data_IF_453030452941
#
_entry.id   IF_453030452941
#
_cell.length_a   1.000
_cell.length_b   1.000
_cell.length_c   1.000
_cell.angle_alpha   90.00
_cell.angle_beta   90.00
_cell.angle_gamma   90.00
#
_symmetry.space_group_name_H-M   'P 1'
#
loop_
_entity.id
_entity.type
_entity.pdbx_description
1 polymer ?
#
# COMPACT_ATOMS: atom_id res chain seq x y z
N UNK A 1 -5.21 21.93 -1.51
CA UNK A 1 -4.27 22.29 -1.33
C UNK A 1 -3.67 24.32 -0.45
N UNK A 2 -2.73 24.24 0.11
CA UNK A 2 -2.83 25.15 0.75
C UNK A 2 -2.87 26.32 0.23
N UNK A 3 -3.48 27.54 0.50
CA UNK A 3 -3.90 28.66 0.26
C UNK A 3 -2.29 29.64 0.14
N UNK A 4 -2.26 29.81 -1.42
CA UNK A 4 -0.94 30.76 -2.08
C UNK A 4 0.58 29.69 -2.22
N UNK A 5 0.18 28.30 -2.14
CA UNK A 5 0.93 27.19 -2.21
C UNK A 5 0.80 26.64 -3.84
N UNK A 6 2.06 26.61 -4.87
CA UNK A 6 2.38 26.51 -6.07
C UNK A 6 2.88 25.02 -5.75
N UNK A 7 2.50 23.92 -6.56
CA UNK A 7 2.71 22.63 -6.55
C UNK A 7 4.17 22.35 -8.19
N UNK A 8 5.54 22.07 -7.86
CA UNK A 8 5.93 22.25 -8.92
C UNK A 8 6.25 20.55 -8.48
N UNK A 9 6.01 19.76 -10.24
CA UNK A 9 6.79 18.67 -10.06
C UNK A 9 7.79 18.40 -10.84
N UNK A 10 8.60 16.78 -10.52
CA UNK A 10 10.12 16.72 -10.57
C UNK A 10 9.69 15.66 -11.23
N UNK A 11 9.62 15.17 -12.74
CA UNK A 11 9.34 13.93 -13.04
C UNK A 11 10.40 13.23 -13.80
N UNK A 12 11.90 13.22 -12.49
CA UNK A 12 13.05 12.64 -12.99
C UNK A 12 13.39 11.69 -13.83
N UNK A 13 12.36 10.43 -13.39
CA UNK A 13 12.36 9.57 -14.65
C UNK A 13 11.95 9.43 -15.76
N UNK A 14 11.65 10.25 -16.58
CA UNK A 14 11.24 10.53 -18.14
C UNK A 14 12.54 11.17 -18.56
N UNK A 15 13.42 12.05 -17.64
CA UNK A 15 15.16 12.78 -18.22
C UNK A 15 15.99 11.66 -17.97
N UNK A 16 15.94 10.87 -16.86
CA UNK A 16 17.09 10.13 -16.01
C UNK A 16 16.62 8.64 -15.78
N UNK A 17 15.46 8.37 -16.11
CA UNK A 17 15.19 6.66 -15.24
C UNK A 17 15.96 5.93 -16.45
N UNK A 18 15.86 4.48 -15.87
CA UNK A 18 15.80 3.13 -16.68
C UNK A 18 15.39 2.75 -17.58
N UNK A 19 15.62 3.13 -18.73
CA UNK A 19 14.88 2.99 -19.64
C UNK A 19 15.20 1.28 -20.31
N UNK A 20 14.07 0.10 -20.28
CA UNK A 20 14.98 -1.36 -20.56
C UNK A 20 15.37 -1.11 -21.92
N UNK A 21 16.61 -1.80 -22.49
CA UNK A 21 16.95 -1.60 -23.31
C UNK A 21 16.55 -2.47 -24.72
N UNK A 22 16.01 -3.56 -24.48
CA UNK A 22 15.51 -4.31 -25.85
C UNK A 22 13.91 -4.72 -25.30
N UNK A 23 13.49 -4.24 -24.75
CA UNK A 23 11.72 -4.33 -24.79
C UNK A 23 11.40 -5.40 -24.03
N UNK A 24 12.59 -6.35 -23.80
CA UNK A 24 11.89 -7.64 -23.02
C UNK A 24 11.92 -7.36 -21.42
N UNK A 25 11.14 -8.19 -20.81
CA UNK A 25 10.66 -8.66 -19.44
C UNK A 25 11.89 -8.92 -18.64
N UNK A 26 12.10 -8.34 -17.81
CA UNK A 26 12.91 -8.66 -16.66
C UNK A 26 13.53 -10.49 -16.80
N UNK A 27 14.83 -11.06 -16.48
CA UNK A 27 15.08 -12.44 -16.21
C UNK A 27 14.87 -12.76 -14.48
N UNK A 28 13.84 -14.06 -14.71
CA UNK A 28 13.44 -14.34 -13.24
C UNK A 28 14.24 -14.48 -12.06
N UNK A 29 14.49 -13.14 -10.99
CA UNK A 29 15.30 -12.86 -9.97
C UNK A 29 14.71 -14.06 -9.21
N UNK A 30 15.75 -14.78 -8.68
CA UNK A 30 15.44 -15.56 -7.57
C UNK A 30 16.50 -15.22 -6.11
N UNK A 31 16.41 -14.31 -5.74
CA UNK A 31 17.31 -13.45 -4.79
C UNK A 31 16.73 -13.93 -3.16
N UNK A 32 17.76 -14.31 -2.08
CA UNK A 32 16.65 -14.84 -0.64
C UNK A 32 16.32 -13.77 0.01
N UNK A 33 15.25 -14.57 1.08
CA UNK A 33 14.49 -14.15 1.70
C UNK A 33 14.78 -13.33 2.86
N UNK A 34 14.16 -11.47 2.93
CA UNK A 34 14.35 -11.18 4.62
C UNK A 34 13.97 -11.43 4.67
N UNK A 35 13.95 -11.23 6.74
CA UNK A 35 13.00 -11.04 7.57
C UNK A 35 13.30 -9.99 8.71
N UNK A 36 12.06 -8.99 9.01
CA UNK A 36 12.42 -8.48 9.93
C UNK A 36 11.72 -9.42 11.36
N UNK A 37 12.88 -8.93 12.15
CA UNK A 37 12.91 -8.84 13.63
C UNK A 37 11.90 -7.86 14.67
N UNK A 38 10.96 -8.57 15.22
CA UNK A 38 10.30 -7.64 16.74
C UNK A 38 9.12 -6.67 15.89
N UNK A 39 8.15 -7.74 16.70
CA UNK A 39 6.73 -6.35 17.23
C UNK A 39 6.88 -4.74 17.27
N UNK A 40 5.56 -4.34 16.87
CA UNK A 40 5.17 -3.47 17.15
C UNK A 40 3.69 -3.68 16.65
N UNK A 41 2.95 -1.70 16.97
CA UNK A 41 1.17 -2.60 17.75
C UNK A 41 0.30 -1.09 17.38
N UNK A 42 -0.77 -1.16 16.85
CA UNK A 42 -1.54 -2.19 16.23
C UNK A 42 -2.86 -1.82 15.49
N UNK A 43 -3.25 -2.57 14.43
CA UNK A 43 -4.45 -3.03 14.06
C UNK A 43 -4.29 -4.40 14.90
N UNK A 44 -5.48 -5.21 14.36
CA UNK A 44 -5.18 -6.71 15.15
C UNK A 44 -4.29 -7.05 13.52
N UNK A 45 -3.18 -7.54 14.38
CA UNK A 45 -2.15 -7.86 12.80
C UNK A 45 -2.29 -9.17 11.77
N UNK A 46 -3.55 -9.40 12.90
CA UNK A 46 -4.38 -10.76 12.31
C UNK A 46 -5.03 -10.26 10.53
N UNK A 47 -5.90 -9.54 10.76
CA UNK A 47 -6.36 -8.53 9.70
C UNK A 47 -5.41 -7.68 8.98
N UNK A 48 -4.41 -7.57 8.87
CA UNK A 48 -3.57 -7.07 7.93
C UNK A 48 -2.72 -7.84 7.20
N UNK A 49 -2.68 -8.63 7.98
CA UNK A 49 -2.06 -10.23 7.55
C UNK A 49 -2.72 -11.43 6.86
N UNK A 50 -3.98 -11.18 7.02
CA UNK A 50 -5.89 -11.62 6.11
C UNK A 50 -5.48 -10.47 4.60
N UNK A 51 -5.52 -9.22 4.83
CA UNK A 51 -6.17 -8.86 3.79
C UNK A 51 -4.55 -8.61 2.99
N UNK A 52 -3.26 -8.97 3.15
CA UNK A 52 -1.81 -9.48 2.33
C UNK A 52 -2.31 -10.47 1.80
N UNK A 53 -3.14 -11.39 2.24
CA UNK A 53 -3.57 -12.85 1.46
C UNK A 53 -4.72 -12.61 0.31
N UNK A 54 -5.49 -12.30 0.74
CA UNK A 54 -6.86 -11.83 0.23
C UNK A 54 -6.68 -10.79 -1.49
N UNK A 55 -5.17 -9.86 -0.93
CA UNK A 55 -4.63 -9.24 -2.70
C UNK A 55 -4.31 -10.31 -3.69
N UNK A 56 -3.88 -11.54 -3.30
CA UNK A 56 -3.18 -11.98 -3.72
C UNK A 56 -3.89 -13.25 -4.26
N UNK A 57 -5.14 -13.78 -3.16
CA UNK A 57 -5.48 -14.91 -3.42
C UNK A 57 -7.26 -14.48 -2.77
N UNK A 58 -8.59 -14.04 -3.47
CA UNK A 58 -9.52 -14.14 -3.19
C UNK A 58 -10.17 -14.96 -2.39
N UNK A 59 -9.99 -16.46 -2.86
CA UNK A 59 -10.59 -16.81 -2.08
C UNK A 59 -10.09 -17.73 -0.78
N UNK A 60 -8.66 -17.37 -0.08
CA UNK A 60 -8.24 -17.84 0.95
C UNK A 60 -8.82 -18.27 1.80
N UNK A 61 -9.88 -17.26 2.45
CA UNK A 61 -10.72 -17.30 3.64
C UNK A 61 -11.49 -18.25 3.91
N UNK A 62 -12.10 -18.24 2.41
CA UNK A 62 -13.26 -18.94 1.85
C UNK A 62 -12.36 -20.81 2.04
N UNK A 63 -11.36 -21.08 1.36
CA UNK A 63 -10.87 -22.17 1.52
C UNK A 63 -10.39 -22.36 3.21
N UNK A 64 -9.76 -21.73 3.68
CA UNK A 64 -9.51 -21.80 5.56
C UNK A 64 -10.65 -22.65 6.25
N UNK A 65 -11.62 -21.63 5.73
CA UNK A 65 -12.76 -21.93 6.25
C UNK A 65 -13.44 -23.04 6.11
N UNK A 66 -13.51 -23.69 5.03
CA UNK A 66 -13.83 -25.03 4.51
C UNK A 66 -13.67 -26.18 4.65
N UNK A 67 -11.99 -25.75 4.92
CA UNK A 67 -10.88 -26.70 5.39
C UNK A 67 -10.69 -27.26 6.84
N UNK A 68 -11.50 -25.81 7.61
CA UNK A 68 -11.33 -25.96 9.08
C UNK A 68 -12.45 -26.60 9.61
N UNK A 69 -13.47 -26.82 9.00
CA UNK A 69 -15.55 -27.47 9.08
C UNK A 69 -15.63 -28.49 8.20
N UNK A 70 -14.84 -29.66 8.02
CA UNK A 70 -15.35 -30.42 6.57
C UNK A 70 -16.98 -31.29 7.47
N UNK A 71 -17.15 -31.24 6.64
CA UNK A 71 -18.92 -31.80 6.90
C UNK A 71 -19.91 -31.07 7.30
N UNK A 72 -19.35 -29.24 7.49
CA UNK A 72 -20.18 -28.15 8.31
C UNK A 72 -21.53 -28.20 7.26
N UNK A 73 -21.35 -28.51 5.72
CA UNK A 73 -22.37 -27.83 4.64
C UNK A 73 -24.07 -28.55 5.02
N UNK A 74 -24.34 -29.39 6.13
CA UNK A 74 -25.45 -29.81 6.14
C UNK A 74 -26.54 -29.20 5.87
N UNK A 75 -27.71 -29.89 4.71
CA UNK A 75 -28.94 -29.38 4.16
C UNK A 75 -28.81 -28.04 4.20
N UNK A 76 -28.12 -27.07 3.26
CA UNK A 76 -28.49 -26.11 2.45
C UNK A 76 -29.81 -26.01 1.50
N UNK A 77 -30.30 -25.33 2.11
CA UNK A 77 -31.61 -25.33 1.13
C UNK A 77 -31.71 -24.43 -0.16
N UNK A 78 -32.34 -24.96 -1.55
CA UNK A 78 -31.83 -24.75 -2.71
C UNK A 78 -32.13 -23.35 -3.14
N UNK A 79 -33.47 -23.17 -2.33
CA UNK A 79 -34.17 -21.66 -2.02
C UNK A 79 -33.02 -20.97 -1.80
N UNK A 80 -32.30 -21.01 -0.47
CA UNK A 80 -31.01 -20.32 0.27
C UNK A 80 -30.12 -20.23 -0.78
N UNK A 81 -29.56 -21.06 -1.20
CA UNK A 81 -28.22 -21.16 -2.22
C UNK A 81 -28.45 -20.40 -3.63
N UNK A 82 -30.07 -20.46 -4.10
CA UNK A 82 -30.72 -19.89 -5.48
C UNK A 82 -30.56 -18.13 -4.91
N UNK A 83 -31.12 -18.08 -3.52
CA UNK A 83 -31.17 -16.53 -2.84
C UNK A 83 -29.52 -15.80 -3.16
N UNK A 84 -28.74 -16.62 -2.17
CA UNK A 84 -27.23 -16.01 -2.44
C UNK A 84 -26.67 -15.78 -3.18
N UNK A 85 -26.80 -16.67 -4.47
CA UNK A 85 -26.03 -16.80 -5.63
C UNK A 85 -26.61 -15.27 -6.48
N UNK A 86 -28.20 -15.42 -6.24
CA UNK A 86 -28.76 -14.17 -6.83
C UNK A 86 -27.91 -13.12 -6.67
N UNK A 87 -27.73 -12.70 -5.41
CA UNK A 87 -27.41 -11.49 -5.03
C UNK A 87 -26.17 -11.15 -5.03
N UNK A 88 -25.19 -12.60 -4.96
CA UNK A 88 -23.73 -12.15 -5.68
C UNK A 88 -23.85 -11.76 -6.96
N UNK A 89 -24.20 -12.24 -7.33
CA UNK A 89 -24.51 -12.06 -9.45
C UNK A 89 -24.84 -10.03 -9.43
N UNK A 90 -26.14 -9.96 -8.46
CA UNK A 90 -26.54 -8.71 -8.73
C UNK A 90 -26.41 -7.69 -8.21
N UNK A 91 -25.27 -7.78 -6.94
CA UNK A 91 -24.28 -6.52 -6.76
C UNK A 91 -23.95 -5.52 -7.37
N UNK A 92 -23.58 -5.91 -9.01
CA UNK A 92 -23.16 -4.67 -9.95
C UNK A 92 -24.81 -3.36 -10.13
N UNK A 93 -25.59 -3.99 -9.82
CA UNK A 93 -26.29 -3.29 -9.88
C UNK A 93 -27.65 -2.99 -8.54
N UNK A 94 -27.01 -3.19 -7.54
CA UNK A 94 -27.05 -2.52 -6.36
C UNK A 94 -26.50 -0.75 -6.12
N UNK A 95 -27.67 0.17 -5.76
CA UNK A 95 -27.19 1.49 -5.54
C UNK A 95 -26.09 1.84 -4.51
N UNK A 96 -26.20 1.27 -3.33
CA UNK A 96 -25.21 1.34 -2.43
C UNK A 96 -23.51 0.88 -2.63
N UNK A 97 -23.81 -0.43 -3.39
CA UNK A 97 -22.41 -1.11 -4.01
C UNK A 97 -22.06 0.01 -5.25
N UNK A 98 -22.85 0.43 -5.87
CA UNK A 98 -22.63 1.09 -6.98
C UNK A 98 -21.91 2.92 -6.75
N UNK A 99 -22.42 3.46 -5.87
CA UNK A 99 -22.09 4.51 -4.62
C UNK A 99 -20.20 4.85 -4.43
N UNK A 100 -20.40 3.57 -4.36
CA UNK A 100 -18.72 3.46 -4.10
C UNK A 100 -18.01 2.29 -5.52
N UNK A 101 -17.95 2.30 -6.29
CA UNK A 101 -17.40 2.53 -7.65
C UNK A 101 -16.71 3.71 -7.73
N UNK A 102 -15.40 4.39 -7.87
CA UNK A 102 -14.61 5.36 -8.44
C UNK A 102 -15.02 6.15 -9.53
N UNK A 103 -15.43 7.14 -9.46
CA UNK A 103 -16.08 8.08 -10.48
C UNK A 103 -14.96 7.82 -11.92
N UNK A 104 -15.42 7.40 -13.25
CA UNK A 104 -14.67 7.02 -14.21
C UNK A 104 -14.31 5.52 -14.41
N UNK A 105 -14.94 4.68 -13.40
CA UNK A 105 -15.06 3.60 -13.46
C UNK A 105 -15.81 2.88 -14.19
N UNK A 106 -15.72 2.09 -15.04
CA UNK A 106 -16.76 1.52 -15.64
C UNK A 106 -17.22 0.21 -14.53
N UNK A 107 -18.96 0.35 -14.59
CA UNK A 107 -19.82 -0.51 -13.35
C UNK A 107 -19.45 -1.96 -13.89
N UNK A 108 -19.26 -2.09 -15.66
CA UNK A 108 -18.44 -3.43 -15.80
C UNK A 108 -17.69 -4.42 -15.22
N UNK A 109 -16.28 -3.45 -14.77
CA UNK A 109 -15.27 -3.88 -13.97
C UNK A 109 -15.75 -4.74 -13.16
N UNK A 110 -16.69 -4.17 -12.08
CA UNK A 110 -16.99 -4.58 -10.94
C UNK A 110 -17.78 -5.85 -11.42
N UNK A 111 -18.62 -6.00 -12.66
CA UNK A 111 -19.85 -6.93 -12.77
C UNK A 111 -18.78 -7.89 -13.33
N UNK A 112 -17.87 -7.78 -13.62
CA UNK A 112 -16.67 -8.83 -14.48
C UNK A 112 -16.04 -9.99 -13.56
N UNK A 113 -15.65 -8.55 -12.74
CA UNK A 113 -15.11 -9.44 -11.36
C UNK A 113 -15.96 -10.50 -10.37
N UNK A 114 -17.20 -9.84 -10.36
CA UNK A 114 -18.01 -10.92 -9.64
C UNK A 114 -18.42 -12.10 -10.17
N UNK A 115 -18.63 -12.04 -11.83
CA UNK A 115 -19.04 -12.99 -12.62
C UNK A 115 -17.40 -13.95 -13.03
N UNK A 116 -16.04 -13.29 -12.51
CA UNK A 116 -15.19 -14.10 -12.64
C UNK A 116 -15.26 -14.99 -11.38
N UNK A 117 -15.73 -14.32 -10.20
CA UNK A 117 -15.62 -15.01 -8.96
C UNK A 117 -16.61 -16.02 -9.06
N UNK A 118 -17.84 -15.85 -9.62
CA UNK A 118 -19.26 -16.96 -9.99
C UNK A 118 -18.95 -18.04 -10.59
N UNK A 119 -17.80 -17.85 -11.38
CA UNK A 119 -17.43 -18.96 -12.53
C UNK A 119 -16.12 -19.53 -11.82
N UNK A 120 -15.53 -19.31 -10.71
CA UNK A 120 -14.43 -20.03 -10.03
C UNK A 120 -14.78 -21.37 -9.55
N UNK A 121 -14.36 -22.41 -9.61
CA UNK A 121 -14.60 -23.81 -9.60
C UNK A 121 -14.92 -23.86 -7.55
N UNK A 122 -13.82 -23.35 -7.00
CA UNK A 122 -13.68 -23.42 -5.54
C UNK A 122 -14.77 -22.57 -4.32
N UNK A 123 -14.51 -21.48 -5.72
CA UNK A 123 -15.94 -20.12 -4.76
C UNK A 123 -17.27 -20.91 -4.76
N UNK A 124 -17.78 -21.97 -6.06
CA UNK A 124 -18.98 -21.82 -6.42
C UNK A 124 -19.36 -23.33 -5.54
N UNK A 125 -17.95 -24.43 -5.85
CA UNK A 125 -18.07 -25.43 -4.43
C UNK A 125 -18.47 -24.63 -3.20
N UNK A 126 -18.19 -23.92 -2.37
CA UNK A 126 -17.93 -23.35 -1.17
C UNK A 126 -19.38 -22.75 -1.14
N UNK A 127 -20.08 -22.09 -1.78
CA UNK A 127 -21.48 -21.29 -1.84
C UNK A 127 -22.37 -22.43 -0.50
N UNK A 128 -22.57 -23.66 -0.57
CA UNK A 128 -23.63 -24.13 0.15
C UNK A 128 -23.00 -24.35 1.53
N UNK A 129 -21.65 -24.43 1.64
CA UNK A 129 -21.13 -24.24 3.24
C UNK A 129 -21.19 -22.42 3.26
N UNK A 130 -21.00 -21.82 2.87
CA UNK A 130 -21.15 -20.12 3.40
C UNK A 130 -22.51 -20.02 3.87
N UNK A 131 -23.68 -20.58 2.56
CA UNK A 131 -25.17 -20.18 2.64
C UNK A 131 -25.49 -20.81 4.10
N UNK A 132 -24.86 -22.17 4.47
CA UNK A 132 -25.52 -22.88 6.06
C UNK A 132 -24.89 -22.29 6.97
N UNK A 133 -23.69 -21.29 6.85
CA UNK A 133 -23.21 -20.58 7.99
C UNK A 133 -23.31 -19.48 8.24
N UNK A 134 -24.33 -18.68 6.91
CA UNK A 134 -24.50 -17.41 6.71
C UNK A 134 -23.41 -16.00 6.46
N UNK A 135 -22.31 -16.88 6.05
CA UNK A 135 -20.79 -16.73 5.99
C UNK A 135 -20.62 -15.09 4.81
N UNK A 136 -21.63 -14.57 5.48
CA UNK A 136 -21.74 -12.69 4.62
C UNK A 136 -20.47 -12.09 4.30
N UNK A 137 -19.80 -12.10 5.48
CA UNK A 137 -18.50 -11.62 5.56
C UNK A 137 -17.55 -11.97 4.28
N UNK A 138 -16.95 -13.15 4.61
CA UNK A 138 -16.01 -13.95 3.82
C UNK A 138 -16.25 -14.07 2.08
N UNK A 139 -17.52 -14.01 2.11
CA UNK A 139 -18.38 -13.55 0.65
C UNK A 139 -18.00 -12.08 -0.19
N UNK A 140 -18.24 -11.58 0.94
CA UNK A 140 -17.96 -9.99 0.84
C UNK A 140 -16.51 -9.76 0.46
N UNK A 141 -15.87 -10.15 1.44
CA UNK A 141 -14.43 -10.00 1.57
C UNK A 141 -13.58 -10.48 0.35
N UNK A 142 -14.44 -11.33 -0.44
CA UNK A 142 -13.84 -12.58 -1.31
C UNK A 142 -14.03 -11.50 -2.76
N UNK A 143 -15.48 -10.88 -2.66
CA UNK A 143 -15.86 -10.01 -3.75
C UNK A 143 -14.77 -8.65 -4.06
N UNK A 144 -14.52 -8.32 -3.01
CA UNK A 144 -13.86 -7.09 -2.86
C UNK A 144 -12.53 -7.08 -3.32
N UNK A 145 -11.98 -8.06 -3.00
CA UNK A 145 -10.64 -8.25 -3.02
C UNK A 145 -10.57 -8.75 -4.80
N UNK A 146 -11.59 -9.07 -5.46
CA UNK A 146 -11.26 -9.73 -6.23
C UNK A 146 -11.44 -8.77 -7.24
N UNK A 147 -12.77 -7.66 -6.76
CA UNK A 147 -12.70 -6.80 -7.80
C UNK A 147 -11.19 -5.82 -7.68
N UNK A 148 -10.66 -5.50 -6.49
CA UNK A 148 -9.32 -5.12 -6.64
C UNK A 148 -8.04 -5.86 -7.48
N UNK A 149 -8.02 -6.92 -7.22
CA UNK A 149 -7.61 -7.89 -8.06
C UNK A 149 -7.80 -7.65 -9.32
N UNK A 150 -8.83 -7.42 -10.44
CA UNK A 150 -9.43 -7.13 -11.45
C UNK A 150 -8.73 -5.70 -11.73
N UNK A 151 -9.13 -4.90 -11.02
CA UNK A 151 -8.39 -3.24 -11.56
C UNK A 151 -7.24 -3.74 -11.70
N UNK A 152 -6.23 -4.10 -10.76
CA UNK A 152 -4.61 -4.69 -10.87
C UNK A 152 -4.64 -5.39 -12.42
N UNK A 153 -5.09 -6.02 -12.79
CA UNK A 153 -4.88 -6.56 -13.63
C UNK A 153 -5.34 -5.97 -15.15
N UNK A 154 -6.52 -4.99 -14.82
CA UNK A 154 -6.83 -4.56 -16.27
C UNK A 154 -6.16 -3.11 -16.16
N UNK A 155 -5.67 -2.18 -14.93
CA UNK A 155 -4.50 -1.37 -15.77
C UNK A 155 -2.69 -1.40 -15.39
N UNK A 156 -3.00 -3.35 -16.00
CA UNK A 156 -1.93 -3.54 -15.83
C UNK A 156 -0.51 -3.63 -14.35
N UNK A 157 -0.81 -2.82 -13.33
CA UNK A 157 0.07 -2.68 -11.85
C UNK A 157 -1.24 -2.33 -11.11
N UNK A 158 -0.50 -2.16 -10.01
CA UNK A 158 -1.33 -1.93 -8.48
C UNK A 158 -2.29 -0.47 -8.79
N UNK A 159 -3.35 -0.63 -8.18
CA UNK A 159 -4.18 0.51 -8.17
C UNK A 159 -4.16 1.13 -6.50
N UNK A 160 -4.41 2.21 -6.70
CA UNK A 160 -3.74 3.17 -5.28
C UNK A 160 -5.74 2.89 -4.97
N UNK A 161 -5.76 2.43 -3.70
CA UNK A 161 -7.16 2.02 -3.10
C UNK A 161 -6.83 2.03 -1.73
N UNK A 162 -7.66 3.44 -0.58
CA UNK A 162 -7.46 3.13 0.59
C UNK A 162 -8.11 1.93 1.45
N UNK A 163 -7.34 2.09 2.33
CA UNK A 163 -8.45 0.90 3.31
C UNK A 163 -9.86 1.19 3.65
N UNK A 164 -9.88 2.54 3.52
CA UNK A 164 -11.61 2.91 4.27
C UNK A 164 -12.36 2.92 3.26
N UNK A 165 -12.31 2.60 1.38
CA UNK A 165 -12.77 2.03 0.27
C UNK A 165 -12.72 1.09 0.07
N UNK A 166 -11.76 0.65 0.69
CA UNK A 166 -12.13 -1.18 0.54
C UNK A 166 -13.04 -1.51 1.73
N UNK A 167 -12.57 -1.03 2.69
CA UNK A 167 -13.40 -1.67 4.14
C UNK A 167 -15.22 -1.34 3.59
N UNK A 168 -15.56 -0.02 2.89
CA UNK A 168 -16.52 0.43 2.93
C UNK A 168 -17.05 -0.69 1.79
N UNK A 169 -16.68 -0.63 0.56
CA UNK A 169 -17.17 -1.76 -0.20
C UNK A 169 -17.17 -3.44 0.15
N UNK A 170 -16.46 -3.41 1.40
CA UNK A 170 -16.61 -5.05 1.94
C UNK A 170 -18.11 -4.63 2.71
N UNK A 171 -18.35 -3.95 3.55
CA UNK A 171 -19.43 -3.61 4.36
C UNK A 171 -20.49 -3.67 3.53
N UNK A 172 -20.83 -2.83 2.61
CA UNK A 172 -21.89 -2.62 2.05
C UNK A 172 -22.35 -3.88 0.94
N UNK A 173 -20.99 -4.54 0.27
CA UNK A 173 -21.59 -6.69 -0.02
C UNK A 173 -21.94 -6.87 1.08
N UNK A 174 -21.05 -7.01 2.43
CA UNK A 174 -21.89 -8.29 3.19
C UNK A 174 -23.09 -7.55 3.96
N UNK A 175 -23.61 -6.24 3.85
CA UNK A 175 -25.06 -5.83 4.00
C UNK A 175 -25.58 -6.40 3.25
N UNK A 176 -25.69 -5.92 1.77
CA UNK A 176 -26.26 -6.54 0.56
C UNK A 176 -26.48 -7.76 0.46
N UNK A 177 -25.74 -8.70 0.61
CA UNK A 177 -25.70 -10.09 0.45
C UNK A 177 -26.50 -10.55 2.03
N UNK A 178 -27.04 -10.10 2.76
CA UNK A 178 -28.13 -10.19 3.98
C UNK A 178 -27.31 -10.54 5.03
N UNK A 179 -26.37 -9.96 5.31
CA UNK A 179 -25.37 -10.21 6.61
C UNK A 179 -26.19 -8.82 7.60
N UNK A 180 -26.33 -9.18 8.92
CA UNK A 180 -26.83 -8.51 9.75
C UNK A 180 -25.85 -7.00 9.98
N UNK A 181 -26.26 -5.88 9.98
CA UNK A 181 -25.37 -4.89 10.35
C UNK A 181 -25.45 -5.15 11.91
N UNK A 182 -24.12 -5.78 12.84
CA UNK A 182 -23.95 -5.52 13.99
C UNK A 182 -22.61 -4.71 14.35
N UNK A 183 -21.77 -4.45 15.37
CA UNK A 183 -21.35 -3.46 16.06
C UNK A 183 -20.00 -4.05 15.63
N UNK A 184 -19.03 -3.02 14.89
CA UNK A 184 -17.38 -2.90 14.32
C UNK A 184 -16.88 -4.07 15.57
N UNK A 185 -16.99 -3.86 16.72
CA UNK A 185 -16.01 -4.45 17.75
C UNK A 185 -16.10 -6.38 18.04
N UNK A 186 -17.46 -7.08 18.08
CA UNK A 186 -17.68 -7.86 18.57
C UNK A 186 -17.50 -9.47 17.34
N UNK A 187 -17.69 -8.89 16.07
CA UNK A 187 -17.58 -10.18 15.19
C UNK A 187 -15.87 -10.26 14.40
N UNK A 188 -15.39 -8.61 14.01
CA UNK A 188 -13.80 -8.87 13.96
C UNK A 188 -13.14 -9.40 14.58
N UNK A 189 -13.63 -9.02 15.99
CA UNK A 189 -12.64 -10.60 17.25
C UNK A 189 -12.65 -11.75 16.84
N UNK A 190 -14.13 -11.74 16.92
CA UNK A 190 -14.63 -13.50 16.77
C UNK A 190 -14.14 -14.25 15.56
N UNK A 191 -14.06 -13.57 14.22
CA UNK A 191 -13.77 -14.66 12.99
C UNK A 191 -12.09 -14.09 12.71
N UNK A 192 -11.60 -13.08 12.96
CA UNK A 192 -10.22 -12.70 13.45
C UNK A 192 -9.61 -14.13 14.15
N UNK A 193 -10.12 -14.54 15.38
CA UNK A 193 -9.85 -15.34 16.32
C UNK A 193 -10.16 -16.85 15.73
N UNK A 194 -10.30 -17.11 14.97
CA UNK A 194 -10.75 -18.58 14.80
C UNK A 194 -9.72 -19.03 13.50
N UNK A 195 -9.77 -17.84 12.70
CA UNK A 195 -8.73 -17.92 11.56
C UNK A 195 -7.45 -17.34 11.17
N UNK A 196 -7.06 -16.97 12.53
CA UNK A 196 -5.57 -16.13 12.72
C UNK A 196 -4.78 -17.49 13.93
N UNK A 197 -5.82 -18.13 14.51
CA UNK A 197 -4.59 -19.40 15.18
C UNK A 197 -4.26 -20.20 13.76
N UNK A 198 -4.44 -20.28 12.94
CA UNK A 198 -4.26 -20.95 11.27
C UNK A 198 -3.70 -20.44 10.49
N UNK A 199 -3.11 -19.13 10.62
CA UNK A 199 -3.02 -18.16 9.96
C UNK A 199 -0.94 -17.60 10.09
N UNK A 200 -1.33 -17.72 11.57
CA UNK A 200 0.71 -17.65 11.89
C UNK A 200 1.68 -18.08 11.24
N UNK A 201 1.65 -18.42 9.59
CA UNK A 201 2.65 -18.92 9.08
C UNK A 201 3.45 -18.03 7.75
N UNK A 202 4.93 -17.61 8.25
CA UNK A 202 4.94 -16.32 7.55
C UNK A 202 4.85 -15.65 5.71
N UNK A 203 4.11 -15.14 5.41
CA UNK A 203 3.69 -14.63 4.04
C UNK A 203 4.72 -13.97 3.42
N UNK A 204 6.29 -14.63 3.70
CA UNK A 204 7.61 -14.12 2.97
C UNK A 204 7.99 -14.38 1.97
N UNK A 205 6.97 -16.20 1.37
CA UNK A 205 7.49 -17.12 0.69
C UNK A 205 6.95 -16.65 -1.02
N UNK A 206 5.93 -16.34 -0.97
CA UNK A 206 5.32 -15.83 -2.23
C UNK A 206 5.66 -14.42 -3.08
N UNK A 207 5.62 -13.38 -2.18
CA UNK A 207 6.29 -11.97 -2.91
C UNK A 207 7.13 -11.60 -3.56
N UNK A 208 7.97 -13.14 -3.71
CA UNK A 208 9.39 -12.93 -4.07
C UNK A 208 8.95 -12.73 -5.66
N UNK A 209 8.25 -13.52 -6.22
CA UNK A 209 7.49 -13.21 -7.78
C UNK A 209 7.33 -12.03 -8.32
N UNK A 210 6.43 -11.72 -7.55
CA UNK A 210 5.28 -10.46 -7.87
C UNK A 210 6.50 -9.14 -7.51
N UNK A 211 7.41 -9.08 -6.82
CA UNK A 211 7.77 -7.88 -6.70
C UNK A 211 9.14 -8.09 -7.74
N UNK A 212 9.76 -9.05 -7.57
CA UNK A 212 11.11 -9.18 -9.19
C UNK A 212 9.92 -8.92 -10.38
N UNK A 213 9.30 -9.77 -10.45
CA UNK A 213 8.95 -9.10 -12.25
C UNK A 213 8.31 -7.98 -12.05
N UNK A 214 7.63 -7.23 -11.52
CA UNK A 214 7.09 -5.84 -11.68
C UNK A 214 7.07 -4.76 -11.06
N UNK A 215 8.62 -4.55 -10.43
CA UNK A 215 9.26 -3.85 -9.44
C UNK A 215 10.40 -3.28 -10.22
N UNK A 216 10.80 -4.09 -11.50
CA UNK A 216 12.52 -3.67 -12.17
C UNK A 216 12.54 -2.29 -12.82
N UNK A 217 11.37 -1.28 -13.30
CA UNK A 217 11.87 0.03 -13.83
C UNK A 217 12.53 0.41 -12.11
N UNK A 218 11.65 0.34 -10.93
CA UNK A 218 11.61 1.63 -9.94
C UNK A 218 12.99 0.48 -9.07
N UNK A 219 13.45 -0.66 -9.34
CA UNK A 219 14.54 -1.38 -9.11
C UNK A 219 15.90 -1.09 -9.43
N UNK A 220 15.19 -1.23 -10.84
CA UNK A 220 16.54 -0.62 -11.73
C UNK A 220 16.86 1.00 -11.29
N UNK A 221 16.26 1.81 -11.09
CA UNK A 221 16.14 3.31 -10.89
C UNK A 221 16.58 3.48 -9.22
N UNK A 222 16.81 2.64 -8.24
CA UNK A 222 17.08 2.26 -7.06
C UNK A 222 18.60 2.16 -7.30
N UNK A 223 18.92 1.31 -7.93
CA UNK A 223 20.16 1.00 -8.60
C UNK A 223 20.79 1.57 -9.02
N UNK A 224 20.28 2.58 -10.17
CA UNK A 224 20.60 3.66 -11.04
C UNK A 224 21.05 4.74 -10.48
N UNK A 225 20.24 5.08 -9.69
CA UNK A 225 20.53 6.47 -8.27
C UNK A 225 21.92 5.71 -7.08
N UNK A 226 21.80 4.61 -6.45
CA UNK A 226 22.78 4.26 -5.76
C UNK A 226 24.20 3.91 -6.57
N UNK A 227 24.27 3.77 -7.91
CA UNK A 227 25.53 3.64 -8.69
C UNK A 227 26.09 4.92 -9.34
N UNK A 228 25.09 5.57 -10.03
CA UNK A 228 24.98 7.20 -10.82
C UNK A 228 24.34 8.19 -10.70
N UNK A 229 23.39 8.73 -9.10
CA UNK A 229 22.33 9.14 -8.83
C UNK A 229 23.11 11.20 -8.85
N UNK A 230 24.30 11.06 -9.11
CA UNK A 230 24.67 12.73 -9.54
C UNK A 230 24.04 13.50 -9.88
N UNK A 231 24.21 12.78 -11.43
CA UNK A 231 23.10 13.64 -12.43
C UNK A 231 21.38 14.35 -11.81
N UNK A 232 20.92 13.22 -11.18
CA UNK A 232 19.46 13.11 -10.83
C UNK A 232 19.57 14.38 -9.65
N UNK A 233 20.35 13.95 -8.94
CA UNK A 233 20.98 15.62 -7.43
C UNK A 233 21.29 16.68 -8.23
N UNK A 234 21.91 17.02 -9.24
CA UNK A 234 22.25 18.28 -9.95
C UNK A 234 20.99 18.82 -10.47
N UNK A 235 20.15 17.99 -10.95
CA UNK A 235 19.08 18.21 -11.71
C UNK A 235 17.98 18.95 -10.60
N UNK A 236 17.73 18.31 -9.74
CA UNK A 236 17.33 18.74 -8.63
C UNK A 236 17.21 19.93 -7.91
N UNK A 237 18.42 20.16 -7.46
CA UNK A 237 19.50 21.46 -7.69
C UNK A 237 19.13 22.31 -8.39
N UNK A 238 19.34 22.18 -9.50
CA UNK A 238 18.64 22.98 -10.33
C UNK A 238 17.48 23.63 -10.50
N UNK A 239 16.28 22.61 -10.75
CA UNK A 239 15.41 22.79 -10.61
C UNK A 239 14.69 23.53 -9.49
N UNK A 240 15.32 23.16 -8.57
CA UNK A 240 15.04 24.07 -7.36
C UNK A 240 15.68 25.66 -6.83
N UNK A 241 16.80 26.21 -7.46
CA UNK A 241 17.05 27.24 -8.21
C UNK A 241 16.17 28.28 -9.19
N UNK A 242 15.71 27.60 -9.87
CA UNK A 242 14.80 27.92 -10.81
C UNK A 242 13.18 27.93 -10.20
N UNK A 243 13.11 28.00 -9.02
CA UNK A 243 11.61 27.98 -8.50
C UNK A 243 12.01 29.15 -7.45
N UNK A 244 11.53 30.46 -7.20
CA UNK A 244 11.74 31.23 -6.83
C UNK A 244 10.61 31.14 -4.95
N UNK A 245 11.22 32.06 -4.12
CA UNK A 245 10.88 32.08 -2.96
C UNK A 245 11.19 30.71 -1.88
N UNK A 246 10.68 30.59 -1.26
CA UNK A 246 10.93 29.29 -0.15
C UNK A 246 10.24 28.23 -0.68
N UNK A 247 10.68 27.50 -0.90
CA UNK A 247 10.32 26.04 -1.17
C UNK A 247 10.61 25.09 0.13
N UNK A 248 9.63 24.20 -0.14
CA UNK A 248 9.01 22.77 0.25
C UNK A 248 9.91 21.67 -0.28
N UNK A 249 10.66 20.75 -0.09
CA UNK A 249 11.07 19.54 -0.56
C UNK A 249 10.25 18.33 -0.52
N UNK A 250 9.32 18.00 -1.01
CA UNK A 250 8.40 16.40 -0.36
C UNK A 250 9.49 15.41 -1.66
N UNK A 251 9.84 14.11 -1.16
CA UNK A 251 10.01 13.05 -1.55
C UNK A 251 9.49 12.06 -1.07
N UNK A 252 9.45 10.93 -1.90
CA UNK A 252 8.49 9.62 -1.62
C UNK A 252 9.58 8.30 -1.89
N UNK A 253 9.94 7.42 -1.33
CA UNK A 253 10.66 6.34 -1.19
C UNK A 253 12.31 7.02 -1.45
N UNK A 254 12.36 6.39 -3.07
CA UNK A 254 13.87 7.07 -3.55
C UNK A 254 14.09 8.41 -3.55
N UNK A 255 12.84 9.17 -4.12
CA UNK A 255 12.91 10.69 -3.93
C UNK A 255 12.79 11.29 -2.96
N UNK A 256 12.83 10.59 -1.86
CA UNK A 256 13.21 11.18 -0.35
C UNK A 256 14.74 11.21 -0.02
N UNK A 257 15.48 10.20 -0.60
CA UNK A 257 16.99 10.03 -1.00
C UNK A 257 17.46 10.97 -1.77
N UNK A 258 16.70 10.95 -2.66
CA UNK A 258 17.00 12.09 -3.54
C UNK A 258 17.38 13.73 -3.42
N UNK A 259 15.66 13.94 -2.51
CA UNK A 259 16.07 15.30 -1.93
C UNK A 259 16.88 15.36 -0.98
N UNK A 260 16.98 14.48 -0.16
CA UNK A 260 17.97 14.53 0.93
C UNK A 260 19.54 14.92 0.79
N UNK A 261 20.11 13.94 -0.30
CA UNK A 261 21.37 14.21 -0.52
C UNK A 261 21.44 15.44 -0.93
N UNK A 262 20.67 15.41 -1.89
CA UNK A 262 20.47 17.05 -3.02
C UNK A 262 20.69 18.00 -2.08
N UNK A 263 20.31 17.99 -0.82
CA UNK A 263 20.36 19.12 0.00
C UNK A 263 21.95 18.91 1.04
N UNK A 264 22.42 17.87 1.01
CA UNK A 264 23.71 17.44 1.81
C UNK A 264 24.43 18.04 0.40
N UNK A 265 24.36 17.87 -0.66
CA UNK A 265 25.36 17.94 -1.64
C UNK A 265 25.06 19.26 -2.43
N UNK A 266 24.15 19.98 -2.14
CA UNK A 266 24.31 21.51 -2.75
C UNK A 266 23.87 22.41 -1.53
N UNK A 267 24.03 23.59 -1.19
CA UNK A 267 23.10 24.73 -0.85
C UNK A 267 22.22 25.35 -1.46
N UNK A 268 21.05 24.96 -0.87
CA UNK A 268 19.99 25.29 -1.93
C UNK A 268 19.07 26.56 -0.57
N UNK A 269 19.29 27.49 -0.47
CA UNK A 269 18.89 28.45 1.04
C UNK A 269 17.56 28.87 0.71
N UNK A 270 16.82 28.72 -0.30
CA UNK A 270 15.70 28.74 -0.72
C UNK A 270 14.87 27.65 0.31
N UNK A 271 15.30 26.44 0.18
CA UNK A 271 14.83 25.59 1.24
C UNK A 271 14.43 25.29 2.60
N UNK A 272 13.29 25.34 2.45
CA UNK A 272 12.81 25.50 4.47
C UNK A 272 12.52 24.65 4.77
N UNK A 273 12.13 23.37 4.77
CA UNK A 273 11.76 22.29 4.65
C UNK A 273 11.84 21.18 3.72
N UNK A 274 12.70 19.87 4.28
CA UNK A 274 12.29 19.01 4.06
C UNK A 274 11.42 18.09 4.12
N UNK A 275 10.37 17.07 3.66
CA UNK A 275 9.67 15.82 3.83
C UNK A 275 9.90 14.89 3.61
N UNK A 276 10.14 13.93 3.71
CA UNK A 276 10.15 12.31 3.50
C UNK A 276 9.10 11.94 3.74
N UNK A 277 8.52 10.71 2.92
CA UNK A 277 7.12 9.71 3.07
C UNK A 277 7.70 8.63 2.68
N UNK A 278 7.98 7.23 3.91
CA UNK A 278 8.30 5.72 3.44
C UNK A 278 9.58 5.83 2.93
N UNK A 279 10.33 6.82 3.26
CA UNK A 279 12.16 6.48 3.09
C UNK A 279 13.24 5.94 3.07
N UNK A 280 14.05 5.26 2.16
CA UNK A 280 15.00 4.44 3.55
C UNK A 280 16.42 5.17 3.71
N UNK A 281 15.99 6.79 3.33
CA UNK A 281 17.25 7.25 4.22
C UNK A 281 17.89 7.48 5.70
N UNK A 282 17.21 6.88 6.72
CA UNK A 282 17.98 6.53 7.56
C UNK A 282 18.48 5.03 7.96
N UNK A 283 18.03 4.21 6.86
CA UNK A 283 18.27 2.78 7.02
C UNK A 283 19.57 2.71 5.52
N UNK A 284 20.05 3.43 4.50
CA UNK A 284 21.15 3.94 4.17
C UNK A 284 22.13 4.52 4.75
N UNK A 285 21.81 5.30 5.73
CA UNK A 285 22.82 5.63 6.32
C UNK A 285 23.32 5.33 7.44
N UNK A 286 22.43 4.32 8.40
CA UNK A 286 23.04 3.06 9.35
C UNK A 286 23.77 2.53 8.37
N UNK A 287 23.79 1.85 7.20
CA UNK A 287 24.68 1.33 6.60
C UNK A 287 25.87 2.08 5.81
N UNK A 288 26.12 3.25 6.22
CA UNK A 288 27.09 4.07 5.48
C UNK A 288 27.00 3.97 3.84
N UNK A 289 25.69 3.93 3.27
CA UNK A 289 25.56 3.63 1.99
C UNK A 289 24.87 4.69 1.29
N UNK A 290 24.72 6.06 2.05
CA UNK A 290 24.72 6.89 1.07
C UNK A 290 25.46 7.39 0.91
N UNK A 291 25.69 7.97 -0.85
CA UNK A 291 26.60 8.65 -1.47
C UNK A 291 26.53 9.96 -1.03
N UNK A 292 26.22 10.61 -0.69
CA UNK A 292 26.56 12.10 -0.05
C UNK A 292 26.72 12.27 1.15
N UNK A 293 26.74 11.32 2.13
CA UNK A 293 26.69 11.61 3.42
C UNK A 293 26.75 10.64 4.39
N UNK A 294 28.45 10.94 5.15
CA UNK A 294 28.81 9.26 5.57
C UNK A 294 28.66 9.42 7.48
N UNK A 295 28.59 7.87 7.72
CA UNK A 295 27.93 7.46 9.23
C UNK A 295 28.53 8.40 10.07
N UNK A 296 28.05 9.28 10.81
CA UNK A 296 28.53 9.76 12.36
C UNK A 296 29.32 11.57 11.58
N UNK A 297 28.85 11.81 10.24
CA UNK A 297 29.52 13.04 9.89
C UNK A 297 27.95 13.86 10.42
N UNK A 298 28.48 15.38 10.82
CA UNK A 298 27.13 16.30 11.27
C UNK A 298 26.53 16.80 9.68
N UNK A 299 24.85 17.18 9.65
CA UNK A 299 24.57 17.35 8.33
C UNK A 299 25.38 18.76 8.38
N UNK A 300 25.98 19.15 7.03
CA UNK A 300 26.37 20.42 6.51
C UNK A 300 25.37 21.90 6.62
N UNK A 301 26.30 23.03 7.47
CA UNK A 301 25.43 24.32 8.17
C UNK A 301 24.13 24.84 7.14
N UNK A 302 23.93 24.29 5.38
CA UNK A 302 23.56 24.79 5.13
C UNK A 302 22.02 23.64 4.55
N UNK A 303 22.28 22.82 5.70
CA UNK A 303 20.82 21.97 5.42
C UNK A 303 19.85 22.57 6.39
N UNK A 304 18.50 22.95 5.66
CA UNK A 304 17.45 22.92 5.93
C UNK A 304 17.15 22.58 7.86
N UNK A 305 16.98 23.61 8.66
CA UNK A 305 17.04 23.10 10.03
C UNK A 305 15.58 22.54 10.80
N UNK A 306 14.76 22.06 9.59
CA UNK A 306 13.46 21.55 9.33
C UNK A 306 13.05 20.77 8.66
N UNK A 307 13.36 19.12 8.92
CA UNK A 307 12.90 18.03 8.36
C UNK A 307 11.68 17.09 9.23
N UNK A 308 10.88 16.72 8.20
CA UNK A 308 9.87 15.65 8.56
C UNK A 308 9.75 14.24 8.05
N UNK A 309 10.08 13.18 8.75
CA UNK A 309 10.05 12.39 8.38
C UNK A 309 8.65 11.68 8.53
N UNK A 310 7.62 10.93 7.54
CA UNK A 310 6.85 9.87 7.54
C UNK A 310 6.32 8.67 7.59
N UNK A 311 6.37 8.23 8.40
CA UNK A 311 6.81 6.64 8.32
C UNK A 311 5.32 5.64 8.78
N UNK A 312 5.11 4.89 8.49
CA UNK A 312 4.31 3.32 8.43
C UNK A 312 5.36 2.52 9.04
N UNK A 313 4.94 1.83 10.25
CA UNK A 313 5.32 0.89 10.53
C UNK A 313 5.39 -0.66 9.82
N UNK A 314 4.19 -0.30 9.16
CA UNK A 314 3.54 -1.45 8.06
C UNK A 314 4.75 -1.58 6.93
N UNK A 315 5.49 -0.24 6.35
CA UNK A 315 5.94 -0.17 5.48
C UNK A 315 7.56 -0.64 5.91
N UNK A 316 8.05 -1.80 5.17
CA UNK A 316 9.64 -2.16 5.24
C UNK A 316 10.23 -1.69 4.52
N UNK A 317 9.55 -0.46 3.58
CA UNK A 317 11.07 0.45 2.97
C UNK A 317 11.25 1.95 3.57
N UNK A 318 10.28 1.73 4.67
CA UNK A 318 9.85 3.06 5.78
C UNK A 318 10.78 3.16 7.34
N UNK A 319 12.04 4.01 7.75
CA UNK A 319 12.66 3.62 8.64
C UNK A 319 12.59 5.38 9.45
N UNK A 320 12.28 5.02 11.30
CA UNK A 320 12.42 6.30 11.78
C UNK A 320 13.83 7.00 11.82
N UNK A 321 14.02 8.21 11.34
CA UNK A 321 15.02 9.12 11.28
C UNK A 321 15.99 9.72 12.55
N UNK A 322 14.80 10.00 13.99
CA UNK A 322 15.20 10.69 15.04
C UNK A 322 16.57 10.18 16.02
N UNK A 323 16.42 9.00 16.11
CA UNK A 323 17.77 8.49 15.97
C UNK A 323 19.24 9.16 15.98
N UNK A 324 19.05 8.86 14.12
CA UNK A 324 20.09 9.45 13.65
C UNK A 324 20.10 11.02 13.04
N UNK A 325 19.32 12.10 13.02
CA UNK A 325 19.22 13.17 12.65
C UNK A 325 18.69 13.77 13.82
N UNK A 326 19.15 13.78 15.02
CA UNK A 326 17.99 14.57 16.35
C UNK A 326 18.59 16.09 16.36
N UNK A 327 17.37 16.53 16.53
CA UNK A 327 17.31 18.25 16.53
C UNK A 327 17.44 18.54 15.09
N UNK A 328 17.29 17.92 13.89
CA UNK A 328 17.39 18.43 12.53
C UNK A 328 15.47 17.76 11.63
N UNK A 329 15.19 16.21 12.27
CA UNK A 329 14.36 15.90 11.89
C UNK A 329 13.35 15.52 13.14
N UNK A 330 11.65 15.18 12.54
CA UNK A 330 10.83 15.02 13.17
C UNK A 330 10.13 13.63 12.67
N UNK A 331 10.22 12.72 13.10
CA UNK A 331 9.74 11.58 12.95
C UNK A 331 7.94 11.79 12.95
N UNK A 332 7.39 11.27 11.67
CA UNK A 332 5.79 11.54 12.29
C UNK A 332 5.07 10.04 11.84
N UNK A 333 4.91 8.92 12.92
CA UNK A 333 4.27 7.90 12.35
C UNK A 333 2.90 8.06 11.99
N UNK A 334 2.31 6.85 10.78
CA UNK A 334 1.12 7.21 10.32
C UNK A 334 0.61 5.51 10.09
N UNK A 335 -0.34 5.22 10.06
CA UNK A 335 -1.33 3.79 9.96
C UNK A 335 -1.91 4.12 8.64
N UNK A 336 -0.89 3.33 7.80
CA UNK A 336 -2.11 3.34 6.28
C UNK A 336 -3.28 2.31 6.29
N UNK A 337 -3.23 1.30 7.25
CA UNK A 337 -3.72 0.42 7.51
C UNK A 337 -4.06 -0.85 6.28
N UNK A 338 -3.23 -0.62 5.51
CA UNK A 338 -2.94 -1.63 4.24
C UNK A 338 -1.66 -1.89 4.75
N UNK A 339 -1.01 -4.08 4.22
CA UNK A 339 0.01 -4.44 4.70
C UNK A 339 1.35 -4.34 3.58
N UNK A 340 2.67 -4.71 3.73
CA UNK A 340 3.28 -4.57 2.39
C UNK A 340 2.68 -5.70 1.56
N UNK A 341 3.10 -5.00 0.08
CA UNK A 341 3.56 -3.69 -0.36
C UNK A 341 2.76 -2.22 -0.13
N UNK A 342 2.08 -2.62 0.15
CA UNK A 342 0.15 -1.80 -0.50
C UNK A 342 0.60 -0.38 0.85
N UNK A 343 1.02 -0.66 1.68
CA UNK A 343 1.42 0.12 3.14
C UNK A 343 2.60 1.46 2.21
N UNK A 344 3.43 0.91 1.34
CA UNK A 344 4.37 2.05 0.73
C UNK A 344 3.71 2.86 -0.74
N UNK A 345 2.56 2.73 -0.69
CA UNK A 345 2.02 3.44 -1.65
C UNK A 345 0.48 4.24 -1.01
N UNK A 346 0.04 3.82 -0.02
CA UNK A 346 -1.19 4.04 0.57
C UNK A 346 -0.74 5.71 1.59
N UNK A 347 0.33 5.90 1.62
CA UNK A 347 0.31 7.21 2.00
C UNK A 347 -0.51 8.20 1.42
N UNK A 348 -0.62 8.45 0.61
CA UNK A 348 -1.41 9.26 -0.42
C UNK A 348 -2.82 9.25 -0.73
N UNK A 349 -3.64 7.47 0.24
CA UNK A 349 -4.57 7.74 0.70
C UNK A 349 -4.72 7.66 2.15
N UNK A 350 -4.13 8.65 2.91
CA UNK A 350 -3.78 8.49 4.07
C UNK A 350 -4.33 9.64 4.86
N UNK A 351 -5.64 10.51 5.75
CA UNK A 351 -5.84 11.87 5.67
C UNK A 351 -4.50 12.33 6.52
N UNK A 352 -3.75 11.87 7.17
CA UNK A 352 -2.92 12.33 8.76
C UNK A 352 -1.81 12.05 7.93
N UNK A 353 -0.92 12.29 6.53
CA UNK A 353 -0.10 12.44 5.71
C UNK A 353 -0.53 13.87 5.50
N UNK A 354 -1.74 14.52 4.85
CA UNK A 354 -2.22 15.81 4.41
C UNK A 354 -1.73 16.28 5.92
N UNK A 355 -2.16 16.07 6.32
CA UNK A 355 -1.88 16.93 8.16
C UNK A 355 -1.10 17.09 8.74
N UNK A 356 0.07 16.05 8.44
CA UNK A 356 1.30 16.04 9.14
C UNK A 356 2.04 17.11 8.13
N UNK A 357 2.27 16.79 6.66
CA UNK A 357 2.18 17.60 5.72
C UNK A 357 2.01 19.45 5.68
N UNK A 358 0.71 19.58 5.72
CA UNK A 358 0.46 20.89 6.16
C UNK A 358 0.39 21.95 7.79
N UNK A 359 0.88 20.75 8.75
CA UNK A 359 1.30 21.32 10.07
C UNK A 359 2.89 21.66 9.55
N UNK A 360 3.62 20.68 8.99
CA UNK A 360 4.75 20.84 8.90
C UNK A 360 5.17 22.52 7.84
N UNK A 361 4.50 22.68 7.05
CA UNK A 361 4.05 24.33 6.22
C UNK A 361 4.15 25.00 6.96
N UNK A 362 2.60 25.09 7.82
CA UNK A 362 2.45 26.31 8.74
C UNK A 362 3.30 26.33 9.96
N UNK A 363 4.63 25.69 9.75
CA UNK A 363 5.24 26.27 11.07
C UNK A 363 6.70 26.89 10.12
N UNK A 364 6.51 27.34 8.97
CA UNK A 364 7.91 27.47 8.47
C UNK A 364 8.31 29.09 7.87
#
# INVERSE_FOLDING_TARGET
MLPGTVVETCSWGDVLGVAPADGTDAPDGAGPAWSPDGSGVTWSDAERAVWARLYDDPLYEIRTAVLGAPGGASATSPRALNLLRSRVRDLADDPDVGELIPDGEPREQFREAVAELLRAQEFAAALPFLTARASHDLVARSVTSAYIRFRERDAGGPVLVSAAERDALWRVVEKTLGGAALGLGDRARAVAWSTAQHMARPVVRRHRGALLTRATPALGDILLYQARGRPLRTYLAERVREIGGPVVLLGHSLGGIACFESLVAHALPNVRLLVTVGSQVPYLYGLDALATHRLGASLPDHFPDRWVNIVDQEDLLAFPADDHFAGRVRDVAVDTREPFPRAHGAYWTTPRVYDAVRTAVEEC
#
